data_IF_328180453494
#
_entry.id   IF_328180453494
#
_cell.length_a   1.000
_cell.length_b   1.000
_cell.length_c   1.000
_cell.angle_alpha   90.00
_cell.angle_beta   90.00
_cell.angle_gamma   90.00
#
_symmetry.space_group_name_H-M   'P 1'
#
loop_
_entity.id
_entity.type
_entity.pdbx_description
1 polymer ?
#
# COMPACT_ATOMS: atom_id res chain seq x y z
N UNK A 1 -23.15 -15.87 -6.99
CA UNK A 1 -23.83 -15.11 -5.66
C UNK A 1 -24.35 -13.55 -6.49
N UNK A 2 -23.34 -12.97 -6.38
CA UNK A 2 -23.51 -11.71 -6.20
C UNK A 2 -23.85 -10.32 -7.59
N UNK A 3 -22.99 -11.01 -8.77
CA UNK A 3 -23.33 -10.90 -10.13
C UNK A 3 -24.67 -11.41 -10.40
N UNK A 4 -25.38 -12.21 -10.12
CA UNK A 4 -26.95 -12.07 -10.38
C UNK A 4 -27.47 -11.21 -9.50
N UNK A 5 -27.53 -11.30 -8.47
CA UNK A 5 -27.69 -9.91 -7.77
C UNK A 5 -27.87 -8.23 -8.28
N UNK A 6 -26.57 -7.98 -9.18
CA UNK A 6 -26.11 -6.81 -9.91
C UNK A 6 -26.95 -6.78 -11.21
N UNK A 7 -27.03 -8.02 -11.66
CA UNK A 7 -27.42 -8.87 -13.15
C UNK A 7 -29.30 -7.76 -12.73
N UNK A 8 -29.65 -8.73 -12.05
CA UNK A 8 -31.78 -8.11 -11.93
C UNK A 8 -31.64 -6.86 -11.41
N UNK A 9 -30.91 -6.54 -10.78
CA UNK A 9 -30.90 -4.63 -10.04
C UNK A 9 -31.05 -3.62 -11.48
N UNK A 10 -30.02 -4.39 -12.15
CA UNK A 10 -29.64 -3.34 -13.42
C UNK A 10 -30.45 -3.63 -14.36
N UNK A 11 -30.80 -4.96 -14.36
CA UNK A 11 -32.13 -4.95 -15.36
C UNK A 11 -33.75 -4.40 -14.84
N UNK A 12 -33.50 -4.39 -13.49
CA UNK A 12 -35.01 -3.82 -13.08
C UNK A 12 -34.59 -2.34 -13.14
N UNK A 13 -33.48 -1.60 -13.51
CA UNK A 13 -33.43 0.31 -13.88
C UNK A 13 -33.14 0.23 -15.23
N UNK A 14 -33.75 -0.97 -16.17
CA UNK A 14 -33.57 -0.45 -17.34
C UNK A 14 -32.66 -0.77 -18.48
N UNK A 15 -31.32 -0.82 -18.00
CA UNK A 15 -30.32 -1.78 -18.38
C UNK A 15 -30.56 -3.31 -19.51
N UNK A 16 -29.71 -3.01 -20.42
CA UNK A 16 -29.54 -4.22 -21.09
C UNK A 16 -28.52 -4.83 -20.68
N UNK A 17 -28.37 -6.45 -19.95
CA UNK A 17 -27.76 -7.08 -19.49
C UNK A 17 -27.96 -8.40 -19.69
N UNK A 18 -26.42 -9.08 -19.91
CA UNK A 18 -25.92 -10.12 -20.28
C UNK A 18 -25.30 -10.61 -19.37
N UNK A 19 -25.27 -12.40 -18.62
CA UNK A 19 -24.94 -12.58 -17.56
C UNK A 19 -23.94 -13.97 -18.27
N UNK A 20 -22.96 -14.11 -18.21
CA UNK A 20 -21.75 -15.50 -18.55
C UNK A 20 -21.30 -15.75 -17.33
N UNK A 21 -21.97 -17.30 -17.15
CA UNK A 21 -21.22 -17.78 -15.49
C UNK A 21 -21.26 -19.25 -16.10
N UNK A 22 -19.72 -19.55 -16.06
CA UNK A 22 -18.88 -21.27 -16.58
C UNK A 22 -19.06 -21.91 -15.61
N UNK A 23 -19.44 -21.89 -14.60
CA UNK A 23 -19.95 -22.38 -13.45
C UNK A 23 -21.27 -22.29 -12.71
N UNK A 24 -21.91 -23.56 -12.51
CA UNK A 24 -23.16 -23.32 -11.56
C UNK A 24 -23.08 -22.77 -10.14
N UNK A 25 -23.89 -22.17 -9.57
CA UNK A 25 -24.05 -21.64 -8.15
C UNK A 25 -23.83 -22.21 -7.30
N UNK A 26 -22.69 -22.71 -6.52
CA UNK A 26 -22.43 -24.02 -5.33
C UNK A 26 -23.24 -23.93 -4.19
N UNK A 27 -23.24 -22.11 -3.75
CA UNK A 27 -23.75 -22.04 -2.63
C UNK A 27 -25.45 -21.76 -2.80
N UNK A 28 -26.17 -21.86 -1.63
CA UNK A 28 -27.56 -21.74 -1.71
C UNK A 28 -28.36 -20.09 -1.72
N UNK A 29 -27.17 -19.30 -1.20
CA UNK A 29 -27.19 -18.10 -1.54
C UNK A 29 -27.01 -17.56 -2.94
N UNK A 30 -26.38 -18.33 -3.71
CA UNK A 30 -26.22 -18.13 -4.98
C UNK A 30 -27.14 -18.50 -5.82
N UNK A 31 -27.35 -19.85 -5.63
CA UNK A 31 -28.79 -20.63 -6.10
C UNK A 31 -30.03 -19.65 -6.00
N UNK A 32 -30.24 -18.91 -5.08
CA UNK A 32 -31.22 -18.29 -4.90
C UNK A 32 -31.23 -16.99 -5.70
N UNK A 33 -30.09 -16.31 -5.69
CA UNK A 33 -30.02 -15.27 -6.43
C UNK A 33 -29.97 -15.74 -8.17
N UNK A 34 -29.60 -16.41 -8.78
CA UNK A 34 -29.15 -17.20 -9.90
C UNK A 34 -30.98 -17.79 -9.82
N UNK A 35 -31.76 -18.13 -9.32
CA UNK A 35 -33.25 -18.59 -8.85
C UNK A 35 -34.12 -16.74 -9.33
N UNK A 36 -33.41 -16.10 -8.85
CA UNK A 36 -34.51 -14.87 -8.96
C UNK A 36 -33.58 -13.66 -10.08
N UNK A 37 -32.90 -14.24 -10.69
CA UNK A 37 -32.22 -13.46 -12.08
C UNK A 37 -33.35 -14.10 -13.03
N UNK A 38 -33.48 -15.42 -13.00
CA UNK A 38 -34.33 -15.83 -13.68
C UNK A 38 -34.13 -15.29 -15.57
N UNK A 39 -33.21 -15.15 -16.08
CA UNK A 39 -33.08 -14.67 -16.93
C UNK A 39 -32.03 -15.84 -17.87
N UNK A 40 -31.77 -15.94 -19.12
CA UNK A 40 -30.83 -16.54 -19.65
C UNK A 40 -29.36 -16.43 -18.90
N UNK A 41 -28.49 -17.54 -18.96
CA UNK A 41 -27.11 -17.56 -18.91
C UNK A 41 -26.45 -18.08 -19.83
N UNK A 42 -25.03 -17.64 -20.49
CA UNK A 42 -24.57 -17.82 -20.82
C UNK A 42 -23.24 -18.75 -20.62
N UNK A 43 -22.80 -19.97 -20.81
CA UNK A 43 -21.56 -20.73 -20.26
C UNK A 43 -20.20 -20.09 -20.59
N UNK A 44 -20.33 -19.52 -22.04
CA UNK A 44 -19.43 -19.32 -22.71
C UNK A 44 -19.53 -17.65 -23.27
N UNK A 45 -18.60 -17.10 -23.29
CA UNK A 45 -18.70 -15.57 -23.48
C UNK A 45 -18.30 -14.81 -25.13
N UNK A 46 -19.45 -14.69 -25.65
CA UNK A 46 -19.52 -13.64 -26.76
C UNK A 46 -20.10 -12.48 -26.17
N UNK A 47 -20.44 -12.43 -25.43
CA UNK A 47 -21.03 -10.69 -24.75
C UNK A 47 -20.43 -9.99 -25.07
N UNK A 48 -20.98 -8.57 -25.29
CA UNK A 48 -20.51 -7.64 -25.81
C UNK A 48 -21.27 -6.34 -24.95
N UNK A 49 -20.67 -5.40 -24.97
CA UNK A 49 -21.17 -4.78 -24.13
C UNK A 49 -20.08 -2.78 -23.77
N UNK A 50 -20.27 -2.33 -23.06
CA UNK A 50 -19.95 -0.86 -22.76
C UNK A 50 -19.07 -1.05 -21.22
N UNK A 51 -19.85 -1.80 -20.51
CA UNK A 51 -19.50 -2.28 -19.18
C UNK A 51 -18.86 -4.12 -19.21
N UNK A 52 -17.89 -4.46 -18.59
CA UNK A 52 -17.62 -5.85 -17.99
C UNK A 52 -17.87 -5.59 -16.75
N UNK A 53 -18.87 -6.70 -15.83
CA UNK A 53 -18.44 -6.77 -14.30
C UNK A 53 -18.25 -8.22 -14.11
N UNK A 54 -16.74 -8.05 -13.52
CA UNK A 54 -16.74 -9.63 -12.66
C UNK A 54 -16.67 -9.93 -11.55
N UNK A 55 -17.64 -10.68 -11.59
CA UNK A 55 -17.97 -11.18 -10.27
C UNK A 55 -17.86 -12.74 -10.00
N UNK A 56 -16.74 -13.21 -10.89
CA UNK A 56 -16.52 -15.08 -11.22
C UNK A 56 -16.29 -15.34 -9.92
N UNK A 57 -15.29 -14.92 -9.68
CA UNK A 57 -14.82 -15.33 -8.31
C UNK A 57 -14.28 -13.97 -7.43
N UNK A 58 -15.03 -13.84 -5.66
CA UNK A 58 -14.34 -12.81 -4.64
C UNK A 58 -13.70 -13.14 -3.37
N UNK A 59 -13.22 -12.96 -2.75
CA UNK A 59 -12.27 -13.26 -1.44
C UNK A 59 -12.05 -14.67 -1.33
N UNK A 60 -12.91 -15.18 -1.94
CA UNK A 60 -12.76 -17.15 -1.67
C UNK A 60 -11.77 -17.70 -2.56
N UNK A 61 -11.06 -17.20 -3.01
CA UNK A 61 -10.03 -17.16 -4.01
C UNK A 61 -9.00 -17.77 -3.41
N UNK A 62 -8.60 -18.51 -3.68
CA UNK A 62 -7.24 -18.96 -2.94
C UNK A 62 -6.18 -19.74 -4.15
N UNK A 63 -6.70 -20.16 -4.99
CA UNK A 63 -6.00 -21.23 -5.77
C UNK A 63 -6.28 -20.41 -7.32
N UNK A 64 -4.86 -20.76 -8.53
CA UNK A 64 -5.59 -20.20 -10.04
C UNK A 64 -6.61 -20.43 -10.45
N UNK A 65 -7.10 -19.46 -11.52
CA UNK A 65 -8.15 -20.13 -12.25
C UNK A 65 -7.88 -21.08 -13.35
N UNK A 66 -8.86 -21.96 -13.20
CA UNK A 66 -8.65 -22.99 -14.78
C UNK A 66 -8.27 -21.97 -15.70
N UNK A 67 -7.73 -22.68 -16.52
CA UNK A 67 -7.61 -22.51 -18.11
C UNK A 67 -8.37 -21.42 -18.67
N UNK A 68 -9.54 -21.98 -19.24
CA UNK A 68 -10.59 -21.96 -19.26
C UNK A 68 -11.79 -20.18 -19.00
N UNK A 69 -11.75 -20.42 -17.93
CA UNK A 69 -11.82 -19.18 -16.84
C UNK A 69 -10.91 -17.78 -17.21
N UNK A 70 -9.79 -18.37 -17.31
CA UNK A 70 -8.65 -17.51 -17.53
C UNK A 70 -8.82 -16.53 -18.94
N UNK A 71 -9.29 -17.50 -19.74
CA UNK A 71 -9.13 -17.37 -21.30
C UNK A 71 -10.53 -16.00 -21.07
N UNK A 72 -11.91 -16.58 -20.55
CA UNK A 72 -13.19 -16.29 -20.90
C UNK A 72 -13.12 -14.53 -20.89
N UNK A 73 -12.55 -15.01 -19.12
CA UNK A 73 -12.21 -13.57 -18.23
C UNK A 73 -11.63 -12.30 -19.09
N UNK A 74 -10.08 -12.91 -20.02
CA UNK A 74 -9.53 -12.24 -20.53
C UNK A 74 -10.91 -11.42 -22.12
N UNK A 75 -10.91 -12.42 -22.70
CA UNK A 75 -11.47 -12.25 -23.89
C UNK A 75 -13.02 -11.21 -23.75
N UNK A 76 -13.67 -11.64 -22.76
CA UNK A 76 -14.47 -10.21 -21.99
C UNK A 76 -13.69 -9.25 -21.89
N UNK A 77 -13.05 -9.14 -21.26
CA UNK A 77 -12.18 -8.16 -20.83
C UNK A 77 -11.77 -7.24 -21.80
N UNK A 78 -11.47 -7.81 -23.16
CA UNK A 78 -10.80 -7.54 -24.17
C UNK A 78 -11.96 -6.38 -25.05
N UNK A 79 -13.02 -6.52 -25.11
CA UNK A 79 -14.36 -6.56 -26.01
C UNK A 79 -15.32 -5.60 -25.18
N UNK A 80 -14.90 -5.37 -23.68
CA UNK A 80 -15.64 -4.53 -22.76
C UNK A 80 -14.45 -2.92 -23.03
N UNK A 81 -14.92 -1.64 -22.84
CA UNK A 81 -14.56 -0.79 -22.30
C UNK A 81 -13.82 -0.10 -21.17
N UNK A 82 -14.88 -0.64 -20.46
CA UNK A 82 -14.91 -0.18 -19.12
C UNK A 82 -15.21 -1.40 -18.22
N UNK A 83 -14.30 -1.74 -17.15
CA UNK A 83 -14.08 -2.89 -16.56
C UNK A 83 -14.23 -2.84 -14.69
N UNK A 84 -14.98 -3.50 -14.22
CA UNK A 84 -15.42 -3.21 -13.05
C UNK A 84 -15.46 -4.93 -11.99
N UNK A 85 -14.51 -4.82 -11.40
CA UNK A 85 -14.74 -5.81 -10.32
C UNK A 85 -15.28 -5.95 -9.16
N UNK A 86 -16.13 -6.65 -8.85
CA UNK A 86 -16.91 -6.72 -7.38
C UNK A 86 -16.30 -7.66 -6.38
N UNK A 87 -15.77 -7.25 -5.55
CA UNK A 87 -15.03 -7.53 -4.12
C UNK A 87 -13.44 -7.38 -4.27
N UNK A 88 -12.85 -8.58 -4.89
CA UNK A 88 -11.46 -9.09 -5.39
C UNK A 88 -12.08 -8.88 -6.97
N UNK A 89 -10.86 -8.80 -7.77
CA UNK A 89 -10.77 -9.33 -9.03
C UNK A 89 -10.44 -10.79 -9.10
N UNK A 90 -11.15 -11.90 -9.83
CA UNK A 90 -11.25 -13.28 -10.15
C UNK A 90 -9.56 -13.12 -10.70
N UNK A 91 -9.07 -13.79 -9.95
CA UNK A 91 -7.38 -14.51 -9.99
C UNK A 91 -6.45 -13.53 -9.33
N UNK A 92 -7.05 -12.94 -8.58
CA UNK A 92 -6.07 -12.32 -7.33
C UNK A 92 -6.71 -13.02 -5.65
N UNK A 93 -5.54 -13.50 -5.07
CA UNK A 93 -5.79 -13.46 -3.62
C UNK A 93 -6.26 -12.55 -2.75
N UNK A 94 -6.94 -12.54 -1.66
CA UNK A 94 -7.87 -11.39 -1.23
C UNK A 94 -6.75 -11.41 0.16
N UNK A 95 -6.03 -12.22 0.56
CA UNK A 95 -5.34 -11.85 1.82
C UNK A 95 -4.21 -11.26 1.57
N UNK A 96 -3.34 -11.62 0.53
CA UNK A 96 -1.69 -11.43 0.30
C UNK A 96 -2.16 -10.09 -0.89
N UNK A 97 -2.81 -10.41 -1.60
CA UNK A 97 -2.99 -9.70 -3.23
C UNK A 97 -1.85 -10.53 -4.29
N UNK A 98 -2.23 -11.73 -3.85
CA UNK A 98 -0.25 -12.78 -4.90
C UNK A 98 -1.80 -12.42 -6.26
N UNK A 99 -0.81 -12.02 -7.51
CA UNK A 99 -1.59 -12.65 -8.46
C UNK A 99 -1.59 -14.19 -8.81
N UNK A 100 -2.89 -14.96 -8.93
CA UNK A 100 -3.00 -15.86 -9.31
C UNK A 100 -2.90 -16.52 -10.50
N UNK A 101 -2.74 -15.69 -11.55
CA UNK A 101 -2.81 -16.16 -12.93
C UNK A 101 -2.16 -14.88 -13.41
N UNK A 102 -1.17 -15.32 -14.70
CA UNK A 102 -1.02 -14.50 -15.54
C UNK A 102 -1.68 -13.81 -16.34
N UNK A 103 -0.89 -12.47 -17.22
CA UNK A 103 -2.09 -11.79 -17.72
C UNK A 103 -3.62 -11.31 -17.51
N UNK A 104 -3.98 -11.40 -15.92
CA UNK A 104 -4.97 -10.88 -15.45
C UNK A 104 -5.12 -9.61 -16.34
N UNK A 105 -6.60 -9.63 -16.33
CA UNK A 105 -7.00 -7.80 -17.12
C UNK A 105 -6.86 -6.63 -15.44
N UNK A 106 -6.37 -5.49 -16.43
CA UNK A 106 -6.47 -4.16 -15.27
C UNK A 106 -8.20 -3.75 -15.22
N UNK A 107 -8.77 -3.31 -14.19
CA UNK A 107 -9.89 -2.84 -14.46
C UNK A 107 -9.94 -1.42 -13.90
N UNK A 108 -11.03 -0.78 -14.41
CA UNK A 108 -11.01 0.85 -14.17
C UNK A 108 -12.02 0.95 -12.57
N UNK A 109 -12.53 -0.10 -12.34
CA UNK A 109 -13.16 0.05 -10.73
C UNK A 109 -12.98 -1.42 -9.89
N UNK A 110 -12.71 -1.12 -8.90
CA UNK A 110 -12.91 -2.12 -7.85
C UNK A 110 -13.95 -1.97 -6.82
N UNK A 111 -15.16 -2.63 -6.60
CA UNK A 111 -15.65 -2.18 -5.37
C UNK A 111 -15.91 -3.25 -4.41
N UNK A 112 -14.75 -3.02 -3.13
CA UNK A 112 -14.89 -3.71 -2.00
C UNK A 112 -15.89 -3.84 -1.16
N UNK A 113 -16.61 -4.72 -0.72
CA UNK A 113 -17.36 -5.58 -0.24
C UNK A 113 -17.40 -5.20 1.49
N UNK A 114 -18.45 -4.68 2.09
CA UNK A 114 -18.17 -4.55 3.33
C UNK A 114 -17.06 -4.03 4.02
N UNK A 115 -15.85 -4.84 3.21
CA UNK A 115 -14.79 -4.18 4.78
C UNK A 115 -13.55 -4.21 3.10
N UNK A 116 -12.81 -3.45 3.80
CA UNK A 116 -11.27 -3.90 2.71
C UNK A 116 -10.70 -5.14 3.04
N UNK A 117 -9.83 -5.78 1.80
CA UNK A 117 -9.56 -6.81 2.13
C UNK A 117 -7.51 -6.55 1.69
N UNK A 118 -6.92 -7.18 2.02
CA UNK A 118 -5.24 -6.98 2.53
C UNK A 118 -4.77 -6.74 0.40
N UNK A 119 -5.70 -7.35 -0.50
CA UNK A 119 -5.57 -7.50 -1.79
C UNK A 119 -5.51 -6.04 -2.29
N UNK A 120 -6.64 -5.31 -1.76
CA UNK A 120 -6.48 -3.94 -1.93
C UNK A 120 -5.84 -2.58 -1.92
N UNK A 121 -4.34 -3.32 -1.17
CA UNK A 121 -3.66 -2.63 -0.67
C UNK A 121 -2.21 -2.85 -0.76
N UNK A 122 -2.56 -4.36 -1.03
CA UNK A 122 -0.87 -4.97 -1.48
C UNK A 122 -0.45 -5.11 -2.72
N UNK A 123 0.57 -4.98 -3.64
CA UNK A 123 1.05 -5.46 -4.71
C UNK A 123 1.52 -6.83 -4.60
N UNK A 124 1.66 -7.77 -5.63
CA UNK A 124 1.27 -7.13 -7.11
C UNK A 124 -0.72 -6.43 -7.44
N UNK A 125 -1.52 -7.30 -6.66
CA UNK A 125 -2.85 -7.07 -7.02
C UNK A 125 -3.44 -5.86 -6.67
N UNK A 126 -2.86 -4.93 -5.83
CA UNK A 126 -3.54 -3.78 -6.15
C UNK A 126 -3.03 -2.76 -7.48
N UNK A 127 -2.02 -3.44 -8.14
CA UNK A 127 -1.93 -2.66 -9.66
C UNK A 127 -3.02 -3.17 -10.89
N UNK A 128 -3.82 -3.71 -10.50
CA UNK A 128 -4.78 -4.12 -11.67
C UNK A 128 -6.02 -3.42 -11.36
N UNK A 129 -5.93 -3.02 -9.75
CA UNK A 129 -7.65 -3.04 -9.38
C UNK A 129 -8.08 -1.43 -10.07
N UNK A 130 -7.30 -0.42 -10.23
CA UNK A 130 -8.05 0.80 -10.48
C UNK A 130 -8.42 1.82 -9.73
N UNK A 131 -9.50 2.24 -9.73
CA UNK A 131 -10.16 3.29 -8.86
C UNK A 131 -10.58 1.88 -7.56
N UNK A 132 -10.70 2.37 -6.83
CA UNK A 132 -11.27 1.90 -5.30
C UNK A 132 -12.24 2.15 -4.53
N UNK A 133 -13.34 1.74 -4.57
CA UNK A 133 -14.78 1.90 -3.58
C UNK A 133 -15.07 0.54 -2.44
N UNK A 134 -15.13 1.04 -1.48
CA UNK A 134 -15.95 0.52 -0.34
C UNK A 134 -17.49 0.48 0.10
N UNK A 135 -18.12 -0.80 -0.59
CA UNK A 135 -19.35 -0.42 -0.62
C UNK A 135 -19.83 -0.96 1.04
N UNK A 136 -20.24 -0.51 2.19
CA UNK A 136 -20.93 -0.93 3.21
C UNK A 136 -21.88 -1.66 2.86
N UNK A 137 -21.79 -3.07 3.46
CA UNK A 137 -23.12 -4.14 3.58
C UNK A 137 -23.66 -4.70 5.04
N UNK A 138 -23.34 -3.46 5.94
CA UNK A 138 -23.78 -3.90 7.57
C UNK A 138 -22.94 -5.22 8.45
N UNK A 139 -21.84 -5.11 7.26
CA UNK A 139 -20.66 -5.69 8.56
C UNK A 139 -20.05 -4.94 9.54
N UNK A 140 -20.51 -5.29 10.89
CA UNK A 140 -19.59 -4.79 11.87
C UNK A 140 -17.84 -5.05 11.79
N UNK A 141 -17.32 -3.72 12.39
CA UNK A 141 -16.06 -4.05 13.00
C UNK A 141 -16.06 -5.25 13.69
N UNK A 142 -14.30 -5.78 12.97
CA UNK A 142 -13.86 -7.12 13.63
C UNK A 142 -13.02 -6.47 14.94
N UNK A 143 -12.83 -6.88 16.13
CA UNK A 143 -11.64 -6.70 17.32
C UNK A 143 -10.54 -7.17 16.45
N UNK A 144 -9.40 -6.19 16.86
CA UNK A 144 -7.87 -6.44 16.18
C UNK A 144 -7.62 -7.04 14.95
N UNK A 145 -8.76 -6.44 13.82
CA UNK A 145 -8.80 -6.23 12.47
C UNK A 145 -7.41 -5.63 11.96
N UNK A 146 -6.63 -5.43 11.17
CA UNK A 146 -5.81 -4.61 10.61
C UNK A 146 -7.01 -3.28 9.90
N UNK A 147 -6.15 -2.56 10.60
CA UNK A 147 -7.15 -1.21 10.11
C UNK A 147 -6.21 -0.25 8.95
N UNK A 148 -7.32 -0.01 8.01
CA UNK A 148 -6.45 1.05 6.91
C UNK A 148 -5.70 2.69 7.92
N UNK A 149 -4.79 3.38 7.97
CA UNK A 149 -4.72 4.44 8.65
C UNK A 149 -5.07 5.34 7.92
N UNK A 150 -6.09 6.26 8.43
CA UNK A 150 -6.18 7.66 8.12
C UNK A 150 -5.16 8.49 8.04
N UNK A 151 -5.86 9.49 7.03
CA UNK A 151 -4.36 10.53 6.76
C UNK A 151 -4.49 11.32 8.23
N UNK A 152 -3.27 11.85 8.83
CA UNK A 152 -2.88 12.50 10.38
C UNK A 152 -3.69 13.98 10.39
N UNK A 153 -4.44 14.42 10.67
CA UNK A 153 -4.54 15.47 11.37
C UNK A 153 -3.62 16.16 11.88
N UNK A 154 -2.74 16.89 11.66
CA UNK A 154 -1.61 17.53 11.99
C UNK A 154 -2.40 19.06 12.73
N UNK A 155 -2.22 19.08 14.19
CA UNK A 155 -2.47 20.36 14.58
C UNK A 155 -1.54 21.42 14.03
N UNK A 156 -2.15 22.50 13.97
CA UNK A 156 -1.48 23.73 13.80
C UNK A 156 -0.57 24.33 15.13
N UNK A 157 0.92 24.72 14.46
CA UNK A 157 1.56 24.67 16.01
C UNK A 157 0.97 25.66 17.15
N UNK A 158 1.33 25.61 18.34
CA UNK A 158 0.67 26.46 19.17
C UNK A 158 1.70 27.66 19.27
N UNK A 159 0.38 28.94 19.63
CA UNK A 159 1.52 30.28 19.36
C UNK A 159 2.70 30.30 19.88
N UNK A 160 3.00 30.37 21.14
CA UNK A 160 4.19 29.66 21.82
C UNK A 160 5.43 28.78 21.14
N UNK A 161 4.84 27.88 19.88
CA UNK A 161 5.83 26.96 19.53
C UNK A 161 7.14 27.60 18.82
N UNK A 162 8.39 26.96 19.37
CA UNK A 162 9.47 27.48 18.58
C UNK A 162 10.46 26.16 17.67
N UNK A 163 11.13 25.94 17.00
CA UNK A 163 11.70 25.44 16.53
C UNK A 163 12.22 23.96 16.98
N UNK A 164 12.43 24.24 18.73
CA UNK A 164 12.85 23.44 19.61
C UNK A 164 12.03 22.32 19.97
N UNK A 165 11.00 23.15 20.67
CA UNK A 165 9.51 22.37 21.04
C UNK A 165 8.74 21.28 20.08
N UNK A 166 9.15 21.41 18.56
CA UNK A 166 8.83 20.63 17.25
C UNK A 166 9.96 19.41 17.13
N UNK A 167 10.81 19.16 17.73
CA UNK A 167 11.88 18.23 17.64
C UNK A 167 12.46 18.37 16.71
N UNK A 168 13.85 17.98 16.99
CA UNK A 168 14.96 18.29 16.41
C UNK A 168 15.40 16.75 15.76
N UNK A 169 15.01 16.62 14.40
CA UNK A 169 15.30 15.52 13.44
C UNK A 169 17.12 15.59 12.44
N UNK A 170 17.87 14.66 13.22
CA UNK A 170 19.02 14.42 12.71
C UNK A 170 18.79 13.45 10.86
N UNK A 171 19.29 13.72 10.21
CA UNK A 171 19.49 13.05 9.06
C UNK A 171 21.40 12.49 8.19
N UNK A 172 21.25 11.34 8.17
CA UNK A 172 22.55 11.18 8.10
C UNK A 172 22.42 10.46 7.00
N UNK A 173 23.88 11.59 6.05
CA UNK A 173 24.16 11.19 4.89
C UNK A 173 25.73 10.37 4.73
N UNK A 174 25.32 9.59 3.44
CA UNK A 174 26.49 8.91 3.53
C UNK A 174 26.96 9.52 1.78
N UNK A 175 27.07 7.98 1.13
CA UNK A 175 27.85 8.05 -0.08
C UNK A 175 27.04 8.66 -1.47
N UNK A 176 25.77 8.99 -0.76
CA UNK A 176 24.82 9.22 -1.95
C UNK A 176 24.27 10.28 -1.31
N UNK A 177 24.67 11.67 -1.43
CA UNK A 177 24.02 12.81 -0.51
C UNK A 177 22.54 13.25 -0.74
N UNK A 178 22.56 12.82 -2.66
CA UNK A 178 21.04 13.50 -3.04
C UNK A 178 19.90 12.64 -2.33
N UNK A 179 20.10 11.66 -1.66
CA UNK A 179 19.06 10.43 -1.32
C UNK A 179 18.49 11.60 0.47
N UNK A 180 19.59 11.53 1.11
CA UNK A 180 19.58 12.92 2.47
C UNK A 180 19.24 13.89 1.99
N UNK A 181 19.41 14.38 1.44
CA UNK A 181 18.64 16.06 0.77
C UNK A 181 17.21 15.82 0.62
N UNK A 182 17.03 14.48 0.09
CA UNK A 182 15.21 14.57 -0.69
C UNK A 182 14.67 14.25 1.08
N UNK A 183 15.12 13.79 1.94
CA UNK A 183 14.84 13.61 2.89
C UNK A 183 14.69 14.37 4.13
N UNK A 184 15.38 15.71 3.78
CA UNK A 184 15.40 16.88 4.50
C UNK A 184 14.57 17.93 4.00
N UNK A 185 14.66 17.76 2.79
CA UNK A 185 13.38 18.41 1.86
C UNK A 185 11.93 18.18 2.44
N UNK A 186 11.70 16.44 2.77
CA UNK A 186 10.22 16.07 3.27
C UNK A 186 10.37 15.99 4.36
N UNK A 187 11.02 16.42 5.48
CA UNK A 187 11.39 16.22 6.47
C UNK A 187 10.31 17.94 7.16
N UNK A 188 10.88 18.99 6.46
CA UNK A 188 11.15 20.21 6.88
C UNK A 188 9.32 20.93 6.20
N UNK A 189 9.07 19.95 4.99
CA UNK A 189 7.53 20.13 4.76
C UNK A 189 6.51 19.23 5.85
N UNK A 190 7.00 18.41 6.05
CA UNK A 190 6.02 17.64 6.96
C UNK A 190 5.75 18.27 8.87
N UNK A 191 6.83 19.01 8.71
CA UNK A 191 6.74 19.86 9.79
C UNK A 191 7.84 19.50 11.05
N UNK A 192 8.87 19.03 11.09
CA UNK A 192 9.90 19.03 11.48
C UNK A 192 10.30 20.26 11.93
N UNK A 193 10.89 20.60 13.47
CA UNK A 193 11.03 21.99 13.69
C UNK A 193 12.08 22.51 13.39
N UNK A 194 13.03 21.44 13.63
CA UNK A 194 14.52 21.88 13.25
C UNK A 194 15.13 20.32 12.43
N UNK A 195 15.86 20.55 11.43
CA UNK A 195 16.41 19.37 10.78
C UNK A 195 18.23 19.73 10.72
N UNK A 196 19.06 19.09 10.93
CA UNK A 196 20.45 18.54 11.21
C UNK A 196 20.36 17.13 9.72
N UNK A 197 21.50 18.08 8.89
CA UNK A 197 22.32 16.90 8.04
C UNK A 197 23.45 16.35 8.70
N UNK A 198 23.65 15.32 9.18
CA UNK A 198 24.58 14.85 9.90
C UNK A 198 25.77 14.23 8.58
N UNK A 199 26.98 15.13 8.91
CA UNK A 199 27.78 14.67 7.73
C UNK A 199 29.19 15.30 8.20
N UNK A 200 30.08 14.83 7.50
CA UNK A 200 31.57 15.56 8.18
C UNK A 200 31.95 16.27 7.16
N UNK A 201 31.08 16.92 5.92
CA UNK A 201 31.66 18.31 5.27
C UNK A 201 29.95 18.40 4.76
N UNK A 202 29.64 20.03 4.30
CA UNK A 202 28.95 20.06 4.20
C UNK A 202 28.57 19.98 2.50
N UNK A 203 27.13 19.72 2.10
CA UNK A 203 27.11 19.30 0.79
C UNK A 203 26.96 20.82 0.25
N UNK A 204 27.44 21.29 -0.98
CA UNK A 204 26.85 22.75 -1.75
C UNK A 204 25.76 22.65 -2.03
N UNK A 205 24.72 22.09 -1.88
CA UNK A 205 23.35 21.86 -2.53
C UNK A 205 22.75 21.93 -1.24
N UNK A 206 23.04 21.66 0.45
CA UNK A 206 22.26 21.74 1.08
C UNK A 206 21.43 23.37 1.47
N UNK A 207 19.76 22.72 1.51
CA UNK A 207 19.39 24.20 1.59
C UNK A 207 19.70 24.96 2.87
N UNK A 208 19.75 26.69 2.36
CA UNK A 208 20.73 27.44 3.53
C UNK A 208 20.45 27.58 4.90
N UNK A 209 19.35 26.79 5.04
CA UNK A 209 18.30 26.61 6.57
C UNK A 209 18.43 25.43 7.00
N UNK A 210 19.29 24.28 6.37
CA UNK A 210 19.84 23.38 7.21
C UNK A 210 21.12 22.79 7.54
N UNK A 211 21.24 23.11 9.36
CA UNK A 211 23.32 23.00 9.75
C UNK A 211 23.19 21.70 9.40
N UNK A 212 24.77 21.66 8.41
CA UNK A 212 25.51 20.41 8.74
C UNK A 212 26.25 20.07 9.97
N UNK A 213 26.35 19.37 10.94
CA UNK A 213 27.25 18.74 11.96
C UNK A 213 27.45 17.55 11.47
N UNK A 214 28.95 17.03 12.60
CA UNK A 214 29.08 15.49 12.21
C UNK A 214 28.08 14.99 13.28
N UNK A 215 27.96 13.51 13.10
CA UNK A 215 26.94 12.60 13.53
C UNK A 215 27.25 12.56 14.94
N UNK A 216 28.33 12.74 15.49
CA UNK A 216 28.56 12.32 17.37
C UNK A 216 28.08 13.59 17.86
N UNK A 217 28.03 14.85 16.86
CA UNK A 217 27.50 15.87 17.83
C UNK A 217 26.62 16.28 18.22
N UNK A 218 25.79 15.37 16.99
CA UNK A 218 24.30 15.78 16.88
C UNK A 218 23.47 14.31 17.90
N UNK A 219 24.70 12.76 18.23
CA UNK A 219 23.98 12.24 18.95
C UNK A 219 24.06 12.51 20.65
N UNK A 220 25.26 13.62 20.83
CA UNK A 220 25.60 14.13 22.38
C UNK A 220 24.73 15.62 22.39
N UNK A 221 23.93 16.23 21.22
CA UNK A 221 22.90 17.26 21.44
C UNK A 221 21.89 17.04 22.07
N UNK A 222 21.17 16.60 23.43
CA UNK A 222 20.19 16.57 24.14
C UNK A 222 19.13 16.85 23.51
N UNK A 223 18.76 17.74 22.55
CA UNK A 223 17.83 18.62 22.04
C UNK A 223 17.31 17.28 20.80
N UNK A 224 18.35 16.50 19.91
CA UNK A 224 17.82 15.81 19.25
C UNK A 224 16.69 14.84 19.38
N UNK A 225 15.86 14.76 18.95
CA UNK A 225 14.28 13.71 18.87
C UNK A 225 14.40 12.79 18.49
N UNK A 226 14.93 12.92 17.13
CA UNK A 226 15.07 11.38 16.20
C UNK A 226 16.18 11.26 15.26
N UNK A 227 16.58 10.10 14.63
CA UNK A 227 17.54 10.18 13.72
C UNK A 227 17.11 9.43 12.36
N UNK A 228 17.27 9.57 11.27
CA UNK A 228 16.98 9.24 10.56
C UNK A 228 18.31 8.68 9.53
N UNK A 229 18.64 7.59 9.84
CA UNK A 229 19.85 7.15 8.75
C UNK A 229 19.30 5.68 7.69
N UNK A 230 19.99 5.99 6.34
CA UNK A 230 19.71 4.71 5.19
C UNK A 230 19.43 5.13 3.65
N UNK A 231 18.65 6.15 4.13
CA UNK A 231 18.91 6.74 2.36
C UNK A 231 19.98 7.56 1.67
N UNK A 232 20.46 6.85 0.88
CA UNK A 232 22.07 7.19 0.37
C UNK A 232 23.13 6.76 1.05
N UNK A 233 22.95 5.95 1.95
CA UNK A 233 24.31 5.87 3.32
C UNK A 233 25.27 5.04 2.63
N UNK A 234 25.11 4.09 1.84
CA UNK A 234 25.82 3.47 1.39
C UNK A 234 26.32 1.99 2.15
N UNK A 235 26.62 0.84 2.00
CA UNK A 235 27.54 -0.52 2.21
C UNK A 235 28.70 -0.60 2.70
N UNK A 236 29.42 0.66 2.77
CA UNK A 236 30.89 -0.43 3.17
C UNK A 236 31.09 0.48 4.54
N UNK A 237 32.22 0.21 5.11
CA UNK A 237 32.49 -0.12 6.32
C UNK A 237 32.45 1.16 6.99
N UNK A 238 32.34 2.27 6.71
CA UNK A 238 31.79 3.78 6.87
C UNK A 238 30.73 3.58 7.12
N UNK A 239 29.66 3.61 6.36
CA UNK A 239 28.61 3.21 6.71
C UNK A 239 27.82 2.53 7.56
N UNK A 240 28.40 1.49 7.91
CA UNK A 240 28.43 0.28 8.75
C UNK A 240 28.55 0.95 10.50
N UNK A 241 30.07 1.42 10.21
CA UNK A 241 30.18 2.36 11.61
C UNK A 241 29.21 3.12 11.52
N UNK A 242 29.03 4.21 11.07
CA UNK A 242 27.54 5.47 11.33
C UNK A 242 26.45 4.13 12.06
N UNK A 243 25.95 3.29 11.33
CA UNK A 243 24.64 2.11 11.80
C UNK A 243 24.94 2.08 13.40
N UNK A 244 26.16 1.62 13.59
CA UNK A 244 26.03 1.39 14.29
C UNK A 244 26.53 1.93 15.88
N UNK A 245 27.20 3.42 15.36
CA UNK A 245 26.50 4.51 16.41
C UNK A 245 25.45 5.21 16.59
N UNK A 246 24.20 5.47 15.36
CA UNK A 246 23.42 5.38 15.48
C UNK A 246 22.27 4.92 16.56
N UNK A 247 22.47 3.60 16.21
CA UNK A 247 21.80 2.35 17.10
C UNK A 247 22.59 2.26 18.46
N UNK A 248 23.15 2.60 18.99
CA UNK A 248 24.18 2.92 20.15
C UNK A 248 23.23 4.18 20.91
N UNK A 249 23.40 5.36 20.15
CA UNK A 249 23.21 6.67 20.95
C UNK A 249 21.91 7.40 20.81
N UNK A 250 21.30 6.99 19.61
CA UNK A 250 20.11 7.85 19.18
C UNK A 250 19.06 8.10 19.80
N UNK A 251 18.45 8.40 20.53
CA UNK A 251 17.27 8.51 21.23
C UNK A 251 15.91 7.70 20.44
N UNK A 252 15.76 7.82 19.51
CA UNK A 252 14.91 7.22 18.45
C UNK A 252 15.64 7.36 17.46
N UNK A 253 15.03 6.36 16.26
CA UNK A 253 15.31 5.94 15.03
C UNK A 253 14.24 5.80 13.82
N UNK A 254 14.73 6.43 13.02
CA UNK A 254 13.99 5.84 11.03
C UNK A 254 15.13 4.79 10.55
N UNK A 255 14.81 4.36 10.28
CA UNK A 255 15.82 3.30 9.65
C UNK A 255 15.21 2.94 7.90
N UNK A 256 16.14 3.06 7.12
CA UNK A 256 15.40 3.07 5.51
C UNK A 256 16.08 2.82 4.74
N UNK A 257 16.24 1.86 3.78
CA UNK A 257 16.61 1.88 2.49
C UNK A 257 18.62 0.84 2.43
N UNK A 258 19.44 1.75 3.05
CA UNK A 258 21.03 0.67 2.98
C UNK A 258 21.15 0.70 4.49
N UNK A 259 20.55 1.38 5.51
CA UNK A 259 20.46 0.92 6.76
C UNK A 259 19.85 -0.50 7.13
N UNK A 260 18.31 -0.81 6.42
CA UNK A 260 18.16 -1.94 6.69
C UNK A 260 18.75 -2.94 6.04
N UNK A 261 19.42 -3.05 4.94
CA UNK A 261 20.45 -3.90 4.57
C UNK A 261 21.57 -4.36 5.24
N UNK A 262 21.85 -3.55 5.94
CA UNK A 262 23.27 -3.78 7.25
C UNK A 262 22.64 -4.07 8.34
N UNK A 263 21.67 -3.76 8.78
CA UNK A 263 21.04 -4.09 9.79
C UNK A 263 20.71 -5.74 10.46
N UNK A 264 21.28 -6.05 11.54
CA UNK A 264 21.20 -7.54 12.02
C UNK A 264 20.57 -7.13 13.23
N UNK A 265 20.05 -8.11 13.32
CA UNK A 265 19.04 -8.58 14.64
C UNK A 265 19.56 -8.49 15.97
N UNK A 266 21.48 -8.81 15.99
CA UNK A 266 21.75 -8.60 17.63
C UNK A 266 22.41 -6.71 17.76
N UNK A 267 22.04 -6.11 16.39
CA UNK A 267 22.28 -4.46 16.55
C UNK A 267 21.22 -4.09 17.53
N UNK A 268 20.34 -4.63 17.71
CA UNK A 268 19.37 -3.90 18.04
C UNK A 268 19.26 -4.44 19.65
N UNK A 269 20.08 -3.84 20.45
CA UNK A 269 20.07 -4.01 22.04
C UNK A 269 19.85 -3.27 22.76
N UNK A 270 19.12 -2.04 22.42
CA UNK A 270 18.39 -0.78 22.92
C UNK A 270 17.00 -1.19 23.03
N UNK A 271 16.45 -0.55 24.11
CA UNK A 271 15.15 -0.31 24.37
C UNK A 271 14.65 1.64 23.84
N UNK A 272 15.09 1.45 22.62
CA UNK A 272 14.84 2.80 21.72
C UNK A 272 13.52 2.38 20.74
N UNK A 273 12.90 3.85 20.35
CA UNK A 273 11.11 3.84 19.14
C UNK A 273 12.62 3.40 18.19
N UNK A 274 12.24 2.40 17.48
CA UNK A 274 13.13 2.23 15.80
C UNK A 274 12.11 1.64 14.80
N UNK A 275 11.72 2.92 14.12
CA UNK A 275 10.82 2.88 12.97
C UNK A 275 10.95 2.02 11.63
N UNK A 276 10.96 1.14 10.99
CA UNK A 276 11.49 0.77 9.29
C UNK A 276 10.56 1.03 8.70
N UNK A 277 11.32 1.35 7.71
CA UNK A 277 10.29 1.73 5.89
C UNK A 277 10.96 0.94 5.38
N UNK A 278 10.70 -0.65 5.20
CA UNK A 278 11.31 -1.17 4.49
C UNK A 278 9.87 -1.50 3.18
N UNK A 279 10.89 -1.54 1.65
CA UNK A 279 10.01 -1.77 0.56
C UNK A 279 10.51 -3.47 0.48
N UNK A 280 9.86 -4.10 -0.66
CA UNK A 280 9.48 -5.74 -0.83
C UNK A 280 11.07 -6.12 -0.92
N UNK A 281 11.99 -5.22 -1.70
CA UNK A 281 13.49 -5.60 -2.03
C UNK A 281 14.18 -5.51 -0.86
N UNK A 282 13.71 -5.24 0.20
CA UNK A 282 14.50 -4.86 1.66
C UNK A 282 14.05 -5.49 2.96
#
# INVERSE_FOLDING_TARGET
GDGYVIARLLREAGNSVAVTAPLDPASDAAKEARRRWGGAVATSGQAEGDVLVDCLFGSGLARPLVAEHALLLRDLAARHRYRVAVDVPSGIASDSGAVLNDRLPAYDLTLALGAWKFAHWSLPGRAVMGQMRLVPIGIAAVEGAAQLVDRPRLAAPLADSHKYRRGLLGIVTGSMPGASLLAVAAAQRAGAGYVKLLAATADPRSPVDVVTAPLSEALDDSRTTAVLIGPGLGRDAAASAMLGQALECAPALVLDADALMLLRPEMLVRDVPVLATPHDGE
#
